data_IF_458557307010
#
_entry.id   IF_458557307010
#
_cell.length_a   1.000
_cell.length_b   1.000
_cell.length_c   1.000
_cell.angle_alpha   90.00
_cell.angle_beta   90.00
_cell.angle_gamma   90.00
#
_symmetry.space_group_name_H-M   'P 1'
#
loop_
_entity.id
_entity.type
_entity.pdbx_description
1 polymer ?
#
# COMPACT_ATOMS: atom_id res chain seq x y z
N UNK A 1 32.67 10.30 16.98
CA UNK A 1 32.18 9.90 16.25
C UNK A 1 30.66 10.69 15.61
N UNK A 2 30.78 11.49 14.82
CA UNK A 2 29.23 11.78 14.21
C UNK A 2 28.78 11.06 13.38
N UNK A 3 27.41 10.61 13.82
CA UNK A 3 26.50 9.71 13.30
C UNK A 3 25.77 10.21 11.97
N UNK A 4 26.56 9.73 10.73
CA UNK A 4 26.08 10.26 9.37
C UNK A 4 24.35 9.83 9.54
N UNK A 5 24.10 10.96 9.65
CA UNK A 5 22.57 10.93 9.25
C UNK A 5 22.05 10.33 7.91
N UNK A 6 21.77 9.01 8.00
CA UNK A 6 21.48 8.38 6.43
C UNK A 6 20.09 9.22 6.16
N UNK A 7 20.31 10.13 5.60
CA UNK A 7 19.48 10.83 5.02
C UNK A 7 18.54 9.83 4.07
N UNK A 8 16.99 9.49 3.95
CA UNK A 8 16.28 8.97 3.49
C UNK A 8 15.24 9.59 2.29
N UNK A 9 15.14 8.79 1.89
CA UNK A 9 14.60 9.76 0.10
C UNK A 9 13.67 10.95 0.47
N UNK A 10 12.78 10.48 1.50
CA UNK A 10 11.56 11.35 1.78
C UNK A 10 12.19 12.32 2.34
N UNK A 11 13.35 12.33 3.24
CA UNK A 11 13.61 13.64 3.82
C UNK A 11 14.32 14.68 2.68
N UNK A 12 15.12 14.22 1.60
CA UNK A 12 15.56 15.19 0.52
C UNK A 12 14.10 15.84 0.06
N UNK A 13 12.71 14.91 -0.41
CA UNK A 13 11.89 15.64 -0.44
C UNK A 13 11.28 16.50 0.08
N UNK A 14 11.35 16.24 1.38
CA UNK A 14 10.80 17.49 2.12
C UNK A 14 11.89 18.68 2.39
N UNK A 15 12.96 18.44 2.08
CA UNK A 15 13.99 19.50 2.29
C UNK A 15 13.87 20.15 0.85
N UNK A 16 14.06 19.88 -0.32
CA UNK A 16 14.66 20.37 -1.55
C UNK A 16 12.73 21.29 -2.10
N UNK A 17 11.83 20.13 -1.84
CA UNK A 17 10.71 20.72 -1.91
C UNK A 17 9.99 21.66 -0.65
N UNK A 18 10.83 21.99 0.22
CA UNK A 18 10.01 22.95 1.42
C UNK A 18 8.92 22.02 1.78
N UNK A 19 8.53 21.16 2.14
CA UNK A 19 6.94 20.72 2.38
C UNK A 19 6.60 20.91 3.90
N UNK A 20 5.37 21.17 3.94
CA UNK A 20 4.91 21.44 4.96
C UNK A 20 4.80 20.09 6.12
N UNK A 21 4.88 20.07 7.25
CA UNK A 21 3.81 19.20 8.05
C UNK A 21 2.40 19.71 8.17
N UNK A 22 2.08 18.30 8.02
CA UNK A 22 0.47 18.20 8.08
C UNK A 22 0.02 17.10 8.78
N UNK A 23 -1.26 17.57 9.95
CA UNK A 23 -1.83 16.51 10.47
C UNK A 23 -2.07 15.32 9.67
N UNK A 24 -1.90 14.39 9.89
CA UNK A 24 -2.07 12.78 9.10
C UNK A 24 -3.75 12.90 8.94
N UNK A 25 -4.50 13.27 10.22
CA UNK A 25 -5.89 13.34 10.77
C UNK A 25 -6.64 13.80 10.16
N UNK A 26 -6.22 15.10 9.45
CA UNK A 26 -7.00 16.31 8.77
C UNK A 26 -7.24 15.52 7.13
N UNK A 27 -6.52 14.45 6.48
CA UNK A 27 -6.62 13.88 5.07
C UNK A 27 -7.99 12.97 5.24
N UNK A 28 -8.67 13.46 4.46
CA UNK A 28 -9.87 12.34 3.99
C UNK A 28 -9.77 11.23 3.38
N UNK A 29 -10.30 9.71 3.43
CA UNK A 29 -9.95 8.66 3.38
C UNK A 29 -10.14 8.38 1.84
N UNK A 30 -10.48 8.89 1.03
CA UNK A 30 -9.83 8.99 -0.85
C UNK A 30 -8.67 9.93 -0.86
N UNK A 31 -8.07 11.13 0.09
CA UNK A 31 -6.90 11.53 0.04
C UNK A 31 -5.76 10.51 0.57
N UNK A 32 -5.75 9.89 1.49
CA UNK A 32 -4.91 8.61 1.85
C UNK A 32 -5.05 7.78 1.09
N UNK A 33 -6.04 7.06 0.49
CA UNK A 33 -6.29 6.19 -0.69
C UNK A 33 -5.35 6.74 -1.84
N UNK A 34 -5.79 7.36 -2.47
CA UNK A 34 -4.90 8.45 -3.31
C UNK A 34 -3.06 7.97 -3.40
N UNK A 35 -2.87 8.56 -2.13
CA UNK A 35 -1.27 8.63 -2.14
C UNK A 35 -0.64 6.90 -2.02
N UNK A 36 -1.66 6.30 -1.02
CA UNK A 36 -1.76 4.69 -0.78
C UNK A 36 -1.57 3.49 -1.99
N UNK A 37 -2.34 3.87 -2.92
CA UNK A 37 -2.08 2.84 -4.32
C UNK A 37 -1.16 3.36 -4.74
N UNK A 38 -0.01 4.38 -5.30
CA UNK A 38 1.02 5.05 -5.53
C UNK A 38 1.98 4.35 -5.14
N UNK A 39 1.65 4.17 -3.46
CA UNK A 39 2.98 3.36 -2.72
C UNK A 39 2.90 1.73 -2.57
N UNK A 40 1.85 1.38 -2.65
CA UNK A 40 1.18 0.04 -2.80
C UNK A 40 1.86 -0.97 -4.06
N UNK A 41 1.84 0.59 -5.46
CA UNK A 41 2.36 0.31 -6.82
C UNK A 41 3.86 -0.08 -6.64
N UNK A 42 4.57 0.83 -5.91
CA UNK A 42 5.66 1.24 -5.83
C UNK A 42 6.27 -0.52 -5.00
N UNK A 43 5.80 -0.77 -4.58
CA UNK A 43 6.15 -1.74 -3.56
C UNK A 43 6.15 -2.96 -4.31
N UNK A 44 5.08 -3.04 -5.54
CA UNK A 44 4.93 -4.37 -5.95
C UNK A 44 5.55 -3.94 -7.36
N UNK A 45 6.15 -3.20 -8.24
CA UNK A 45 6.88 -3.15 -8.86
C UNK A 45 8.41 -3.27 -8.45
N UNK A 46 9.20 -2.15 -7.79
CA UNK A 46 10.26 -2.93 -7.39
C UNK A 46 10.38 -4.51 -6.35
N UNK A 47 9.24 -4.88 -6.03
CA UNK A 47 9.34 -6.37 -6.33
C UNK A 47 9.57 -7.14 -7.75
N UNK A 48 8.92 -6.74 -8.14
CA UNK A 48 8.91 -7.52 -9.67
C UNK A 48 9.99 -7.40 -10.68
N UNK A 49 10.34 -6.01 -10.78
CA UNK A 49 11.73 -5.52 -11.13
C UNK A 49 13.08 -6.27 -10.13
N UNK A 50 12.93 -6.80 -9.29
CA UNK A 50 14.17 -7.12 -8.05
C UNK A 50 14.14 -8.68 -8.67
N UNK A 51 13.00 -9.26 -9.56
CA UNK A 51 12.73 -10.58 -9.84
C UNK A 51 14.09 -10.71 -11.49
N UNK A 52 14.80 -9.65 -11.79
CA UNK A 52 15.05 -9.68 -12.91
C UNK A 52 14.68 -9.25 -14.01
N UNK A 53 15.59 -9.17 -14.84
CA UNK A 53 15.24 -7.92 -16.39
C UNK A 53 14.29 -8.79 -17.24
N UNK A 54 13.16 -8.48 -17.36
CA UNK A 54 12.41 -9.38 -17.83
C UNK A 54 11.37 -7.99 -19.08
N UNK A 55 10.65 -8.87 -19.89
CA UNK A 55 10.30 -7.36 -20.56
C UNK A 55 9.09 -6.42 -20.45
N UNK A 56 9.31 -5.30 -20.37
CA UNK A 56 8.46 -4.25 -19.59
C UNK A 56 6.72 -4.34 -19.51
N UNK A 57 6.54 -5.62 -20.80
CA UNK A 57 5.29 -5.74 -20.84
C UNK A 57 4.65 -6.98 -20.08
N UNK A 58 5.24 -7.69 -19.88
CA UNK A 58 5.54 -8.49 -18.68
C UNK A 58 5.68 -8.41 -17.22
N UNK A 59 6.29 -7.33 -17.06
CA UNK A 59 6.33 -6.57 -15.88
C UNK A 59 4.96 -5.75 -15.14
N UNK A 60 4.36 -5.23 -16.41
CA UNK A 60 3.15 -4.53 -16.15
C UNK A 60 1.80 -5.51 -16.11
N UNK A 61 1.71 -6.43 -16.54
CA UNK A 61 1.05 -7.86 -16.64
C UNK A 61 1.10 -8.39 -15.38
N UNK A 62 2.32 -8.80 -14.89
CA UNK A 62 2.28 -8.96 -13.18
C UNK A 62 1.87 -8.13 -12.45
N UNK A 63 2.61 -6.91 -12.27
CA UNK A 63 2.00 -6.03 -11.12
C UNK A 63 0.86 -5.77 -11.34
N UNK A 64 0.17 -5.76 -12.67
CA UNK A 64 -1.43 -5.65 -12.48
C UNK A 64 -2.33 -6.78 -11.97
N UNK A 65 -1.81 -7.86 -11.84
CA UNK A 65 -2.26 -8.90 -11.40
C UNK A 65 -2.50 -8.90 -9.59
N UNK A 66 -1.60 -8.53 -9.16
CA UNK A 66 -1.50 -7.66 -7.50
C UNK A 66 -1.95 -6.50 -7.46
N UNK A 67 -2.03 -5.77 -8.03
CA UNK A 67 -2.41 -4.32 -7.95
C UNK A 67 -4.18 -3.94 -8.15
N UNK A 68 -4.45 -4.46 -8.08
CA UNK A 68 -5.73 -4.98 -8.91
C UNK A 68 -6.74 -5.24 -8.05
N UNK A 69 -8.11 -4.36 -7.41
CA UNK A 69 -9.10 -4.19 -6.83
C UNK A 69 -9.53 -5.87 -6.26
N UNK A 70 -9.60 -6.34 -7.26
CA UNK A 70 -9.82 -7.96 -6.39
C UNK A 70 -8.80 -9.00 -6.21
N UNK A 71 -7.78 -8.28 -6.41
CA UNK A 71 -6.18 -9.15 -5.49
C UNK A 71 -6.30 -8.00 -4.22
N UNK A 72 -6.13 -7.03 -3.94
CA UNK A 72 -6.19 -6.13 -2.76
C UNK A 72 -7.25 -6.58 -1.81
N UNK A 73 -9.17 -6.60 -2.31
CA UNK A 73 -9.97 -7.26 -1.71
C UNK A 73 -9.59 -8.37 -1.29
N UNK A 74 -8.63 -9.68 -1.62
CA UNK A 74 -8.34 -10.98 -1.23
C UNK A 74 -7.46 -10.94 0.27
N UNK A 75 -5.99 -9.85 -0.44
CA UNK A 75 -5.19 -10.08 0.64
C UNK A 75 -5.34 -9.33 1.44
N UNK A 76 -6.70 -8.01 1.88
CA UNK A 76 -7.36 -7.76 2.68
C UNK A 76 -8.09 -8.48 3.52
N UNK A 77 -8.41 -9.62 3.13
CA UNK A 77 -9.53 -10.50 4.16
C UNK A 77 -8.06 -11.11 4.95
N UNK A 78 -7.27 -11.60 4.99
CA UNK A 78 -6.05 -12.38 5.70
C UNK A 78 -5.17 -10.97 6.82
N UNK A 79 -5.04 -9.58 6.11
CA UNK A 79 -4.54 -8.27 6.70
C UNK A 79 -5.73 -8.40 7.84
N UNK A 80 -6.54 -8.20 7.87
CA UNK A 80 -7.61 -7.68 8.49
C UNK A 80 -7.17 -8.18 9.98
N UNK A 81 -6.79 -9.68 9.96
CA UNK A 81 -6.67 -10.22 11.63
C UNK A 81 -5.32 -9.40 12.41
N UNK A 82 -4.99 -9.17 11.36
CA UNK A 82 -3.26 -8.68 12.03
C UNK A 82 -2.85 -6.53 12.24
N UNK A 83 -4.23 -6.52 12.08
CA UNK A 83 -4.74 -4.63 12.29
C UNK A 83 -4.73 -4.73 13.81
N UNK A 84 -4.47 -3.55 13.88
CA UNK A 84 -4.70 -2.69 15.44
C UNK A 84 -5.92 -1.90 15.28
N UNK A 85 -6.60 -1.50 16.43
CA UNK A 85 -8.39 -0.92 16.69
C UNK A 85 -7.65 0.56 15.57
N UNK A 86 -6.77 0.69 15.83
CA UNK A 86 -6.28 2.18 14.98
C UNK A 86 -6.65 2.37 13.62
N UNK A 87 -5.90 1.05 12.89
CA UNK A 87 -5.65 0.61 11.76
C UNK A 87 -7.10 0.47 10.86
N UNK A 88 -7.64 -0.73 11.95
CA UNK A 88 -9.02 -1.01 11.93
C UNK A 88 -9.84 0.00 11.51
N UNK A 89 -9.60 1.36 12.33
CA UNK A 89 -10.68 2.71 11.96
C UNK A 89 -9.99 3.13 10.50
N UNK A 90 -9.09 3.14 10.35
CA UNK A 90 -8.34 3.81 8.95
C UNK A 90 -8.94 3.25 7.68
N UNK A 91 -8.89 1.39 7.68
CA UNK A 91 -9.19 1.07 6.54
C UNK A 91 -10.89 1.36 7.09
N UNK A 92 -11.72 0.66 7.51
CA UNK A 92 -13.15 0.92 7.80
C UNK A 92 -13.89 2.46 6.77
N UNK A 93 -12.58 3.59 7.46
CA UNK A 93 -13.20 5.11 6.73
C UNK A 93 -12.91 4.76 5.47
N UNK A 94 -11.74 4.39 5.17
CA UNK A 94 -11.73 4.29 3.47
C UNK A 94 -12.49 3.12 2.60
N UNK A 95 -12.98 2.35 3.25
CA UNK A 95 -13.81 1.22 2.78
C UNK A 95 -15.64 1.83 2.72
N UNK A 96 -15.77 2.86 3.31
CA UNK A 96 -17.29 3.49 3.83
C UNK A 96 -16.99 4.64 2.99
N UNK A 97 -15.94 5.51 2.77
CA UNK A 97 -15.83 6.65 1.58
C UNK A 97 -16.38 6.11 0.45
N UNK A 98 -17.93 7.70 0.26
CA UNK A 98 -18.34 7.46 -0.91
C UNK A 98 -17.39 8.15 -1.95
N UNK A 99 -16.90 7.52 -2.87
CA UNK A 99 -16.22 7.81 -4.31
C UNK A 99 -17.18 7.21 -5.20
N UNK A 100 -17.35 8.15 -7.00
CA UNK A 100 -17.98 7.96 -7.38
C UNK A 100 -17.94 6.77 -8.28
N UNK A 101 -18.63 6.00 -8.52
CA UNK A 101 -18.97 4.94 -9.25
C UNK A 101 -17.90 4.26 -9.70
N UNK A 102 -17.80 2.77 -9.23
CA UNK A 102 -16.57 1.57 -9.96
C UNK A 102 -16.97 1.31 -11.22
N UNK A 103 -15.58 1.21 -12.05
CA UNK A 103 -15.76 0.81 -13.85
C UNK A 103 -16.62 -0.51 -13.59
N UNK A 104 -17.33 -0.08 -15.06
CA UNK A 104 -18.76 -1.51 -15.16
C UNK A 104 -19.02 -2.77 -14.69
N UNK A 105 -17.80 -3.22 -14.91
CA UNK A 105 -17.49 -4.42 -14.57
C UNK A 105 -16.50 -4.96 -13.78
N UNK A 106 -16.10 -3.94 -12.35
CA UNK A 106 -15.70 -4.24 -11.52
C UNK A 106 -16.54 -4.64 -10.06
N UNK A 107 -16.39 -5.82 -9.50
CA UNK A 107 -17.24 -5.82 -7.87
C UNK A 107 -17.32 -4.61 -7.17
N UNK A 108 -18.50 -3.88 -6.62
CA UNK A 108 -18.16 -2.79 -5.48
C UNK A 108 -17.77 -3.13 -4.22
N UNK A 109 -17.88 -4.16 -3.81
CA UNK A 109 -17.40 -4.63 -2.66
C UNK A 109 -15.95 -5.63 -2.74
N UNK A 110 -15.39 -5.44 -4.14
CA UNK A 110 -13.88 -5.56 -4.31
C UNK A 110 -13.48 -4.25 -4.31
N UNK A 111 -13.74 -3.01 -4.84
CA UNK A 111 -13.21 -1.83 -4.69
C UNK A 111 -13.55 -1.11 -3.69
N UNK A 112 -14.18 -1.03 -3.13
CA UNK A 112 -14.42 -0.66 -1.21
C UNK A 112 -13.39 -1.24 -0.71
N UNK A 113 -13.01 -2.36 -0.94
CA UNK A 113 -12.04 -3.19 0.12
C UNK A 113 -10.95 -3.07 -0.46
N UNK A 114 -10.79 -2.44 -1.64
CA UNK A 114 -9.53 -2.03 -2.25
C UNK A 114 -9.04 -0.93 -1.81
N UNK A 115 -10.37 0.20 -1.86
CA UNK A 115 -10.15 1.62 -1.25
C UNK A 115 -9.92 1.61 0.13
N UNK A 116 -10.48 1.09 1.35
CA UNK A 116 -9.87 1.12 2.35
C UNK A 116 -8.80 0.38 2.58
N UNK A 117 -7.81 -0.63 1.86
CA UNK A 117 -6.60 -0.79 1.54
C UNK A 117 -5.74 0.10 1.29
N UNK A 118 -6.00 0.57 0.15
CA UNK A 118 -5.03 1.89 0.13
C UNK A 118 -4.91 3.04 0.97
N UNK A 119 -6.48 3.23 1.70
CA UNK A 119 -6.34 4.28 2.63
C UNK A 119 -5.32 3.97 3.82
N UNK A 120 -5.19 2.62 4.25
CA UNK A 120 -4.44 2.49 5.09
C UNK A 120 -3.08 2.37 4.86
N UNK A 121 -2.77 1.92 3.62
CA UNK A 121 -1.42 2.13 2.84
C UNK A 121 -0.87 3.44 3.06
N UNK A 122 -1.73 4.34 2.69
CA UNK A 122 -1.36 5.84 2.78
C UNK A 122 -1.23 6.61 3.67
N UNK A 123 -2.22 5.98 5.52
CA UNK A 123 -1.84 6.40 6.34
C UNK A 123 -0.69 6.40 7.01
N UNK A 124 0.05 5.09 6.75
CA UNK A 124 1.28 4.48 7.73
C UNK A 124 2.05 4.87 6.67
N UNK A 125 2.15 5.56 5.31
CA UNK A 125 2.98 6.06 4.90
C UNK A 125 3.38 7.50 5.14
N UNK A 126 2.15 7.83 5.83
CA UNK A 126 2.08 9.65 6.08
C UNK A 126 2.80 9.65 7.52
N UNK A 127 2.76 8.10 8.33
CA UNK A 127 3.05 8.56 9.80
C UNK A 127 4.69 7.53 9.46
N UNK A 128 5.12 7.55 8.60
CA UNK A 128 6.54 7.21 8.00
C UNK A 128 6.90 5.76 9.02
N UNK A 129 5.78 4.86 9.33
CA UNK A 129 6.28 3.52 9.70
C UNK A 129 5.70 2.90 8.10
N UNK A 130 7.40 2.56 8.21
CA UNK A 130 7.35 1.69 6.69
C UNK A 130 7.20 0.76 7.00
N UNK A 131 8.07 0.50 8.56
CA UNK A 131 7.93 -1.04 8.62
C UNK A 131 6.77 -1.80 8.62
N UNK A 132 5.99 -1.42 9.31
CA UNK A 132 4.48 -1.74 9.56
C UNK A 132 3.82 -2.17 7.83
N UNK A 133 4.05 -1.05 7.07
CA UNK A 133 3.35 -1.10 6.14
C UNK A 133 3.87 -2.16 5.06
N UNK A 134 4.78 -2.12 4.93
CA UNK A 134 5.72 -3.39 4.37
C UNK A 134 5.30 -4.84 5.13
N UNK A 135 5.43 -5.06 6.15
CA UNK A 135 5.12 -6.08 7.17
C UNK A 135 3.44 -6.45 6.71
N UNK A 136 2.08 -5.64 6.52
CA UNK A 136 1.06 -5.89 6.14
C UNK A 136 1.02 -6.08 4.84
N UNK A 137 1.71 -5.60 3.79
CA UNK A 137 2.04 -5.68 2.02
C UNK A 137 2.33 -7.63 2.06
N UNK A 138 3.39 -8.17 2.99
CA UNK A 138 3.87 -9.16 3.18
C UNK A 138 2.91 -10.15 3.06
N UNK A 139 2.32 -10.05 4.54
CA UNK A 139 0.88 -11.03 4.97
C UNK A 139 0.02 -10.85 3.71
N UNK A 140 -0.42 -9.94 3.34
CA UNK A 140 -1.36 -9.83 2.11
C UNK A 140 -0.67 -10.60 0.78
N UNK A 141 0.26 -10.25 0.42
CA UNK A 141 0.69 -11.23 -0.88
C UNK A 141 0.69 -12.75 -0.46
N UNK A 142 1.16 -13.28 0.90
CA UNK A 142 1.55 -14.53 0.91
C UNK A 142 0.49 -15.36 1.03
N UNK A 143 -0.70 -14.34 1.35
CA UNK A 143 -2.28 -15.03 1.36
C UNK A 143 -2.67 -15.24 -0.63
N UNK A 144 -1.91 -14.48 -1.26
CA UNK A 144 -2.50 -14.19 -2.84
C UNK A 144 -1.18 -14.77 -3.87
N UNK A 145 -0.48 -15.18 -3.61
CA UNK A 145 0.71 -15.83 -4.18
C UNK A 145 0.86 -17.31 -3.25
N UNK A 146 0.98 -18.30 -4.75
CA UNK A 146 1.59 -19.55 -4.25
C UNK A 146 3.89 -18.73 -4.11
N UNK A 147 4.34 -18.03 -3.36
CA UNK A 147 5.20 -17.71 -2.69
C UNK A 147 5.63 -18.43 -1.53
N UNK A 148 6.11 -19.46 -1.38
CA UNK A 148 6.44 -20.27 -0.44
C UNK A 148 7.61 -19.86 -0.41
N UNK A 149 8.32 -19.04 -1.27
CA UNK A 149 9.79 -18.17 -0.92
C UNK A 149 9.71 -17.14 -0.56
N UNK A 150 8.74 -16.14 0.59
CA UNK A 150 8.75 -15.02 1.18
C UNK A 150 8.51 -15.54 3.34
N UNK A 151 8.45 -17.19 3.45
CA UNK A 151 8.43 -17.50 4.55
C UNK A 151 9.72 -17.87 5.21
N UNK A 152 11.06 -17.58 5.07
CA UNK A 152 11.84 -18.11 5.54
C UNK A 152 12.60 -16.72 5.98
N UNK A 153 12.68 -16.00 6.81
CA UNK A 153 14.05 -15.45 7.96
C UNK A 153 13.56 -14.95 9.09
N UNK A 154 13.67 -16.11 10.16
CA UNK A 154 13.82 -15.97 11.22
C UNK A 154 15.57 -15.87 12.27
#
# INVERSE_FOLDING_TARGET
MEKSVDWQFDSYMQEIFQMKEVDIREYSPLALAYIGDCIFDLVIKSLVMNEGNKQVQKMHKETSSYVQASAQSKMMRTIQEHLTEEEHGIYKRGRNAKSVSPAKNQSITDYRRATGFEALMGYLYLKKDWKRLLDLVKIGLCSVSDRSALKEEE
#
